data_IF_960105566960
#
_entry.id   IF_960105566960
#
_cell.length_a   1.000
_cell.length_b   1.000
_cell.length_c   1.000
_cell.angle_alpha   90.00
_cell.angle_beta   90.00
_cell.angle_gamma   90.00
#
_symmetry.space_group_name_H-M   'P 1'
#
loop_
_entity.id
_entity.type
_entity.pdbx_description
1 polymer ?
#
# COMPACT_ATOMS: atom_id res chain seq x y z
N UNK A 1 -2.83 -25.53 -11.05
CA UNK A 1 -3.28 -24.56 -10.71
C UNK A 1 -2.29 -24.12 -9.49
N UNK A 2 -1.24 -23.04 -9.59
CA UNK A 2 -0.26 -22.75 -9.35
C UNK A 2 -0.80 -21.07 -8.80
N UNK A 3 -0.78 -20.63 -7.58
CA UNK A 3 -1.18 -19.37 -7.17
C UNK A 3 0.24 -18.08 -7.14
N UNK A 4 0.07 -17.31 -8.29
CA UNK A 4 0.80 -16.76 -8.40
C UNK A 4 0.00 -14.98 -8.39
N UNK A 5 -0.11 -14.67 -7.38
CA UNK A 5 -0.34 -13.40 -6.78
C UNK A 5 0.72 -12.76 -6.10
N UNK A 6 1.86 -12.83 -6.75
CA UNK A 6 3.45 -11.77 -6.46
C UNK A 6 3.10 -10.75 -7.03
N UNK A 7 3.13 -9.69 -6.49
CA UNK A 7 3.51 -8.27 -6.89
C UNK A 7 4.78 -8.49 -7.94
N UNK A 8 4.49 -8.31 -9.51
CA UNK A 8 5.97 -8.27 -10.10
C UNK A 8 6.85 -7.30 -9.71
N UNK A 9 8.30 -8.01 -9.35
CA UNK A 9 9.34 -7.07 -9.65
C UNK A 9 9.16 -5.77 -10.04
N UNK A 10 8.76 -5.17 -9.80
CA UNK A 10 9.15 -3.34 -11.01
C UNK A 10 10.17 -2.76 -10.63
N UNK A 11 10.98 -2.18 -11.69
CA UNK A 11 12.25 -1.13 -11.83
C UNK A 11 11.92 0.07 -11.88
N UNK A 12 10.35 0.06 -11.40
CA UNK A 12 10.06 1.79 -11.54
C UNK A 12 9.24 1.92 -9.89
N UNK A 13 9.47 3.13 -9.66
CA UNK A 13 8.37 3.87 -8.17
C UNK A 13 6.81 3.66 -8.93
N UNK A 14 5.96 3.54 -8.28
CA UNK A 14 4.49 3.18 -8.13
C UNK A 14 4.44 4.94 -9.03
N UNK A 15 3.54 5.01 -10.08
CA UNK A 15 2.85 5.98 -10.54
C UNK A 15 1.47 5.83 -10.28
N UNK A 16 0.89 7.03 -10.54
CA UNK A 16 -0.58 7.50 -9.96
C UNK A 16 -1.44 6.96 -10.57
N UNK A 17 -1.07 6.27 -12.18
CA UNK A 17 -2.05 5.68 -12.68
C UNK A 17 -2.34 4.27 -12.07
N UNK A 18 -1.57 3.55 -11.53
CA UNK A 18 -1.42 2.16 -10.80
C UNK A 18 -2.13 1.97 -9.66
N UNK A 19 -1.87 3.29 -8.89
CA UNK A 19 -2.37 3.14 -7.22
C UNK A 19 -3.79 2.41 -7.29
N UNK A 20 -4.64 2.78 -8.34
CA UNK A 20 -5.86 2.36 -7.95
C UNK A 20 -6.03 0.56 -8.29
N UNK A 21 -5.42 0.17 -9.12
CA UNK A 21 -5.47 -1.40 -9.52
C UNK A 21 -4.09 -2.20 -8.24
N UNK A 22 -3.19 -1.31 -8.15
CA UNK A 22 -2.15 -1.84 -6.79
C UNK A 22 -3.12 -2.10 -5.41
N UNK A 23 -3.50 -0.88 -4.96
CA UNK A 23 -4.80 -0.94 -4.15
C UNK A 23 -5.67 -1.68 -4.19
N UNK A 24 -6.42 -2.51 -4.91
CA UNK A 24 -7.47 -3.52 -5.57
C UNK A 24 -6.71 -4.68 -4.82
N UNK A 25 -5.19 -4.79 -5.27
CA UNK A 25 -4.59 -6.52 -4.99
C UNK A 25 -3.99 -6.49 -3.35
N UNK A 26 -3.38 -5.03 -2.92
CA UNK A 26 -3.03 -5.14 -1.64
C UNK A 26 -4.53 -5.50 -0.50
N UNK A 27 -5.78 -4.56 -0.93
CA UNK A 27 -7.10 -4.91 -0.24
C UNK A 27 -7.83 -6.31 -0.04
N UNK A 28 -7.06 -7.27 -1.31
CA UNK A 28 -7.71 -8.35 -1.38
C UNK A 28 -6.64 -9.41 -0.52
N UNK A 29 -5.79 -9.24 -0.69
CA UNK A 29 -4.73 -9.34 0.25
C UNK A 29 -4.92 -9.51 1.94
N UNK A 30 -5.13 -8.25 2.38
CA UNK A 30 -5.31 -8.09 3.30
C UNK A 30 -6.87 -8.58 4.31
N UNK A 31 -8.03 -8.52 2.89
CA UNK A 31 -8.95 -9.59 3.83
C UNK A 31 -8.63 -11.18 3.57
N UNK A 32 -7.68 -11.69 2.75
CA UNK A 32 -7.70 -13.08 2.95
C UNK A 32 -6.82 -13.63 3.85
N UNK A 33 -6.00 -12.98 4.05
CA UNK A 33 -5.48 -12.53 5.50
C UNK A 33 -5.91 -12.53 6.87
N UNK A 34 -7.20 -11.72 6.30
CA UNK A 34 -7.91 -11.79 7.73
C UNK A 34 -7.12 -10.81 8.69
N UNK A 35 -6.20 -9.76 7.80
CA UNK A 35 -6.03 -8.26 8.85
C UNK A 35 -6.63 -7.52 8.93
N UNK A 36 -6.91 -6.78 10.40
CA UNK A 36 -8.17 -6.03 10.83
C UNK A 36 -7.27 -4.38 11.48
N UNK A 37 -5.50 -4.56 10.92
CA UNK A 37 -4.90 -3.57 11.73
C UNK A 37 -3.65 -3.64 10.56
N UNK A 38 -3.28 -1.97 10.21
CA UNK A 38 -1.92 -1.65 9.41
C UNK A 38 -1.39 -0.77 10.03
N UNK A 39 -0.23 -1.10 10.36
CA UNK A 39 1.02 -0.35 11.05
C UNK A 39 1.76 0.03 9.75
N UNK A 40 1.91 1.49 9.24
CA UNK A 40 2.45 1.65 7.64
C UNK A 40 3.57 2.47 8.19
N UNK A 41 4.99 2.19 8.45
CA UNK A 41 5.94 2.98 8.68
C UNK A 41 7.00 3.10 7.71
N UNK A 42 6.57 5.37 7.13
CA UNK A 42 7.13 5.46 6.07
C UNK A 42 8.26 6.59 6.61
N UNK A 43 8.75 7.54 5.54
CA UNK A 43 9.38 9.34 5.87
C UNK A 43 8.40 10.06 5.32
N UNK A 44 8.45 10.95 5.62
CA UNK A 44 7.23 12.19 5.42
C UNK A 44 7.31 12.60 3.82
N UNK A 45 6.25 12.52 3.24
CA UNK A 45 5.61 12.88 2.45
C UNK A 45 6.52 14.27 1.79
N UNK A 46 6.44 14.94 2.86
CA UNK A 46 6.93 16.18 2.44
C UNK A 46 8.55 16.40 2.28
N UNK A 47 9.39 15.10 2.55
CA UNK A 47 10.62 15.39 2.62
C UNK A 47 11.32 14.58 1.21
N UNK A 48 10.12 13.63 0.93
CA UNK A 48 10.04 12.51 -0.17
C UNK A 48 8.80 12.50 -0.91
N UNK A 49 8.87 13.10 -2.35
CA UNK A 49 7.78 13.27 -2.90
C UNK A 49 7.41 12.04 -3.17
N UNK A 50 8.22 11.35 -3.91
CA UNK A 50 8.25 9.84 -4.55
C UNK A 50 7.37 8.49 -3.51
N UNK A 51 7.38 9.30 -2.41
CA UNK A 51 6.72 8.09 -1.70
C UNK A 51 5.13 8.23 -1.25
N UNK A 52 4.16 9.16 -2.02
CA UNK A 52 3.37 9.76 -1.94
C UNK A 52 2.10 8.68 -2.95
N UNK A 53 2.58 8.55 -4.12
CA UNK A 53 1.68 7.20 -4.81
C UNK A 53 1.77 5.63 -3.57
N UNK A 54 2.27 5.48 -2.99
CA UNK A 54 2.69 4.33 -2.10
C UNK A 54 2.08 4.55 -0.66
N UNK A 55 1.66 5.62 -0.76
CA UNK A 55 0.70 6.67 0.77
C UNK A 55 -0.39 6.44 0.51
N UNK A 56 -0.88 6.98 -0.90
CA UNK A 56 -2.19 7.27 -1.18
C UNK A 56 -2.73 5.76 -1.51
N UNK A 57 -1.72 4.83 -2.18
CA UNK A 57 -2.43 3.11 -2.76
C UNK A 57 -2.66 2.47 -1.29
N UNK A 58 -1.45 2.72 0.10
CA UNK A 58 -1.77 1.97 1.10
C UNK A 58 -3.25 2.64 1.70
N UNK A 59 -3.48 4.06 2.29
CA UNK A 59 -4.85 4.58 2.45
C UNK A 59 -6.17 4.04 1.88
N UNK A 60 -6.10 3.98 -0.16
CA UNK A 60 -7.19 3.11 -0.08
C UNK A 60 -7.39 2.08 -0.16
N UNK A 61 -6.17 0.88 0.10
CA UNK A 61 -6.30 -0.48 0.19
C UNK A 61 -6.88 -0.44 1.30
N UNK A 62 -6.62 -0.12 2.56
CA UNK A 62 -7.14 -0.30 3.98
C UNK A 62 -8.54 0.07 3.72
N UNK A 63 -8.70 1.28 3.23
CA UNK A 63 -10.51 2.01 2.84
C UNK A 63 -11.53 1.23 2.39
N UNK A 64 -11.07 0.47 1.51
CA UNK A 64 -11.22 -0.86 0.67
C UNK A 64 -11.51 -2.24 1.24
N UNK A 65 -10.56 -2.33 1.77
CA UNK A 65 -10.62 -3.89 3.07
C UNK A 65 -11.27 -3.47 4.20
N UNK A 66 -11.59 -2.19 4.40
CA UNK A 66 -11.53 -1.98 6.17
C UNK A 66 -11.55 -2.10 7.30
N UNK A 67 -9.63 -2.06 7.36
CA UNK A 67 -9.02 -2.40 7.92
C UNK A 67 -8.23 -0.86 8.44
N UNK A 68 -7.90 -1.04 9.86
CA UNK A 68 -7.60 -0.11 10.74
C UNK A 68 -6.35 0.29 10.34
N UNK A 69 -5.62 1.86 9.69
CA UNK A 69 -4.61 2.40 9.32
C UNK A 69 -4.00 3.17 10.55
N UNK A 70 -2.88 2.67 10.97
CA UNK A 70 -1.73 3.85 11.82
C UNK A 70 -0.59 3.96 10.68
N UNK A 71 -0.09 5.35 10.78
CA UNK A 71 0.78 5.74 9.48
C UNK A 71 1.83 6.31 10.86
N UNK A 72 3.36 5.81 10.66
CA UNK A 72 3.65 6.48 11.79
C UNK A 72 5.11 7.08 10.78
N UNK A 73 5.45 8.37 11.02
CA UNK A 73 6.67 8.91 10.38
C UNK A 73 8.35 9.13 11.01
N UNK A 74 8.99 8.02 10.69
CA UNK A 74 10.41 8.07 10.66
C UNK A 74 10.95 9.27 11.21
N UNK A 75 11.68 9.36 12.11
CA UNK A 75 12.61 10.66 12.22
C UNK A 75 13.41 10.36 11.13
N UNK A 76 14.37 11.18 10.77
CA UNK A 76 15.54 11.35 9.94
C UNK A 76 17.14 11.08 10.71
#
# INVERSE_FOLDING_TARGET
MESSWSIPYYDHLLNNEEITHHAQIVAQQLKDLKISELDYYTRSPELDCNIIPYFDCIKLATNQSKVSLVIHILPE
#
